data_IF_600801846519
#
_entry.id   IF_600801846519
#
_cell.length_a   1.000
_cell.length_b   1.000
_cell.length_c   1.000
_cell.angle_alpha   90.00
_cell.angle_beta   90.00
_cell.angle_gamma   90.00
#
_symmetry.space_group_name_H-M   'P 1'
#
loop_
_entity.id
_entity.type
_entity.pdbx_description
1 polymer ?
#
# COMPACT_ATOMS: atom_id res chain seq x y z
N UNK A 1 5.45 4.65 -18.82
CA UNK A 1 4.10 4.73 -17.62
C UNK A 1 4.08 5.63 -16.87
N UNK A 2 2.60 6.09 -17.08
CA UNK A 2 2.61 7.47 -16.41
C UNK A 2 1.80 7.17 -14.77
N UNK A 3 2.70 7.32 -13.67
CA UNK A 3 1.75 7.02 -12.50
C UNK A 3 0.65 7.51 -12.65
N UNK A 4 -0.82 6.74 -11.94
CA UNK A 4 -1.79 7.36 -11.43
C UNK A 4 -1.86 8.52 -10.54
N UNK A 5 -2.99 9.71 -10.45
CA UNK A 5 -2.74 10.66 -9.38
C UNK A 5 -3.16 10.56 -8.09
N UNK A 6 -3.84 9.63 -7.84
CA UNK A 6 -4.11 9.11 -6.49
C UNK A 6 -2.73 8.42 -5.83
N UNK A 7 -1.63 8.00 -6.72
CA UNK A 7 -0.27 7.39 -5.97
C UNK A 7 0.38 8.96 -5.53
N UNK A 8 0.00 10.01 -6.03
CA UNK A 8 0.85 10.80 -5.45
C UNK A 8 0.16 11.61 -4.29
N UNK A 9 -1.15 11.44 -4.12
CA UNK A 9 -1.88 11.94 -2.44
C UNK A 9 -1.10 11.46 -1.38
N UNK A 10 -1.18 12.24 -0.04
CA UNK A 10 -1.09 11.67 1.28
C UNK A 10 -1.70 10.77 1.45
N UNK A 11 -1.73 9.76 1.70
CA UNK A 11 -2.92 8.68 2.76
C UNK A 11 -3.39 9.67 3.69
N UNK A 12 -4.36 9.56 4.30
CA UNK A 12 -5.26 9.65 5.22
C UNK A 12 -5.95 8.83 6.07
N UNK A 13 -6.55 8.62 7.25
CA UNK A 13 -6.89 8.10 8.06
C UNK A 13 -8.31 7.40 8.08
N UNK A 14 -8.79 8.34 7.66
CA UNK A 14 -10.14 9.23 8.07
C UNK A 14 -11.18 8.65 9.28
N UNK A 15 -11.98 9.18 8.98
CA UNK A 15 -12.88 10.05 10.41
C UNK A 15 -13.15 8.70 11.25
N UNK A 16 -13.19 7.53 10.65
CA UNK A 16 -13.86 6.25 11.63
C UNK A 16 -12.59 5.58 12.69
N UNK A 17 -13.05 5.39 13.45
CA UNK A 17 -12.60 4.38 14.44
C UNK A 17 -11.96 2.33 14.33
N UNK A 18 -13.29 2.41 13.15
CA UNK A 18 -12.81 0.90 12.66
C UNK A 18 -11.79 -0.09 11.86
N UNK A 19 -10.53 0.27 12.84
CA UNK A 19 -9.58 0.10 12.15
C UNK A 19 -8.83 -0.96 11.43
N UNK A 20 -8.71 -1.04 10.25
CA UNK A 20 -8.41 -2.15 9.06
C UNK A 20 -6.71 -1.62 8.78
N UNK A 21 -6.24 -2.81 8.31
CA UNK A 21 -5.09 -3.08 7.88
C UNK A 21 -4.54 -2.92 6.35
N UNK A 22 -4.17 -1.87 5.88
CA UNK A 22 -4.00 -1.76 4.37
C UNK A 22 -2.64 -1.61 3.64
N UNK A 23 -2.75 -0.73 2.46
CA UNK A 23 -1.46 -0.27 2.32
C UNK A 23 -1.55 1.19 1.55
N UNK A 24 -0.81 1.81 1.38
CA UNK A 24 -0.66 3.21 0.69
C UNK A 24 0.77 3.05 -0.09
N UNK A 25 1.02 3.89 -1.28
CA UNK A 25 2.28 4.29 -2.02
C UNK A 25 3.05 5.70 -1.45
N UNK A 26 4.00 5.29 -1.32
CA UNK A 26 4.89 5.74 -0.40
C UNK A 26 5.92 6.30 -2.40
N UNK A 27 5.88 7.62 -2.35
CA UNK A 27 5.90 8.22 -4.00
C UNK A 27 7.81 8.29 -3.79
N UNK A 28 8.38 8.82 -2.51
CA UNK A 28 9.77 9.06 -2.19
C UNK A 28 10.14 7.96 -2.28
N UNK A 29 9.86 6.73 -1.88
CA UNK A 29 10.14 5.50 -2.30
C UNK A 29 10.30 4.73 -3.10
N UNK A 30 9.40 5.26 -3.89
CA UNK A 30 8.43 4.38 -4.80
C UNK A 30 8.04 2.86 -4.28
N UNK A 31 7.32 3.11 -3.34
CA UNK A 31 7.14 1.53 -2.46
C UNK A 31 5.98 1.74 -1.55
N UNK A 32 5.20 0.76 -1.76
CA UNK A 32 3.80 0.12 -1.11
C UNK A 32 4.56 -0.12 0.78
N UNK A 33 3.70 0.50 1.55
CA UNK A 33 4.02 0.53 2.58
C UNK A 33 2.67 -0.11 3.49
N UNK A 34 2.48 -0.63 4.46
CA UNK A 34 1.18 -1.08 5.65
C UNK A 34 1.18 0.34 6.01
N UNK A 35 -0.06 0.49 6.07
CA UNK A 35 -1.02 1.65 6.15
C UNK A 35 -2.34 1.22 7.92
N UNK A 36 -2.34 2.16 8.08
CA UNK A 36 -3.59 1.89 8.88
C UNK A 36 -5.01 2.66 8.70
N UNK A 37 -6.07 2.56 7.94
CA UNK A 37 -6.91 2.90 7.66
C UNK A 37 -7.90 3.28 8.83
N UNK A 38 -8.83 3.92 9.18
CA UNK A 38 -9.93 4.15 10.02
C UNK A 38 -11.31 3.26 9.63
N UNK A 39 -11.52 2.88 8.03
CA UNK A 39 -12.59 1.83 8.11
C UNK A 39 -13.33 2.85 7.30
N UNK A 40 -13.18 4.35 7.41
CA UNK A 40 -14.44 4.87 6.49
C UNK A 40 -13.64 6.01 5.69
N UNK A 41 -14.49 6.37 4.72
CA UNK A 41 -13.99 7.72 4.21
C UNK A 41 -12.72 6.93 2.74
N UNK A 42 -13.24 7.78 1.06
CA UNK A 42 -13.13 7.21 0.07
C UNK A 42 -11.38 7.82 -0.13
N UNK A 43 -10.66 7.36 0.19
CA UNK A 43 -9.15 7.67 -0.42
C UNK A 43 -9.06 7.02 -1.17
N UNK A 44 -8.18 7.19 -2.48
CA UNK A 44 -7.82 6.61 -3.72
C UNK A 44 -6.01 5.83 -3.53
N UNK A 45 -5.72 6.64 -2.66
CA UNK A 45 -4.10 6.06 -1.93
C UNK A 45 -4.16 5.21 -0.71
N UNK A 46 -4.91 4.01 -0.90
CA UNK A 46 -5.30 3.03 0.20
C UNK A 46 -6.11 1.60 -0.52
N UNK A 47 -5.23 0.66 -0.45
CA UNK A 47 -5.16 -0.50 -1.09
C UNK A 47 -5.23 -1.71 -0.32
N UNK A 48 -5.86 -2.82 -0.41
CA UNK A 48 -6.04 -4.18 0.42
C UNK A 48 -5.06 -4.89 0.13
N UNK A 49 -4.08 -4.61 -0.40
CA UNK A 49 -3.19 -5.50 0.01
C UNK A 49 -2.00 -5.03 -1.16
N UNK A 50 -0.54 -5.52 -0.93
CA UNK A 50 0.45 -4.75 -1.47
C UNK A 50 0.65 -4.88 -2.59
N UNK A 51 0.25 -5.87 -3.14
CA UNK A 51 0.22 -6.37 -4.58
C UNK A 51 -0.29 -5.46 -5.69
N UNK A 52 -1.60 -5.22 -4.92
CA UNK A 52 -2.63 -4.54 -6.01
C UNK A 52 -1.78 -2.46 -5.97
N UNK A 53 -1.33 -1.86 -4.46
CA UNK A 53 -0.93 -0.98 -4.83
C UNK A 53 0.12 -0.85 -5.57
N UNK A 54 1.71 -1.88 -4.92
CA UNK A 54 2.45 -1.68 -5.82
C UNK A 54 2.34 -1.97 -7.93
N UNK A 55 0.98 -2.88 -8.41
CA UNK A 55 0.22 -2.86 -9.47
C UNK A 55 0.21 -1.36 -10.33
N UNK A 56 -0.86 -0.93 -9.32
CA UNK A 56 -1.50 0.23 -9.64
C UNK A 56 -0.50 1.56 -9.91
N UNK A 57 0.15 1.75 -8.88
CA UNK A 57 0.78 2.64 -8.57
C UNK A 57 2.45 2.78 -9.25
N UNK A 58 3.13 1.69 -9.39
CA UNK A 58 4.24 1.51 -10.18
C UNK A 58 5.02 1.04 -11.48
N UNK A 59 3.37 -0.07 -11.63
CA UNK A 59 3.37 -1.09 -12.49
C UNK A 59 4.58 -2.11 -12.41
N UNK A 60 4.64 -2.42 -11.41
CA UNK A 60 5.71 -3.31 -11.04
C UNK A 60 5.99 -4.60 -11.64
N UNK A 61 6.74 -5.41 -12.29
CA UNK A 61 6.73 -6.25 -13.28
C UNK A 61 6.47 -7.81 -12.17
N UNK A 62 6.54 -7.38 -11.20
CA UNK A 62 6.32 -8.76 -10.12
C UNK A 62 6.30 -8.52 -8.62
N UNK A 63 4.88 -7.60 -8.59
CA UNK A 63 4.42 -6.97 -7.45
C UNK A 63 4.23 -8.13 -6.54
N UNK A 64 4.14 -9.51 -6.35
CA UNK A 64 4.00 -10.65 -5.39
C UNK A 64 5.05 -10.33 -4.81
N UNK A 65 6.09 -11.18 -5.65
CA UNK A 65 7.65 -11.49 -5.11
C UNK A 65 7.94 -10.40 -4.28
N UNK A 66 8.13 -9.15 -4.52
CA UNK A 66 8.55 -8.27 -4.07
C UNK A 66 7.61 -8.30 -2.77
N UNK A 67 6.41 -7.87 -2.66
CA UNK A 67 5.62 -8.29 -1.33
C UNK A 67 5.81 -9.20 -0.33
N UNK A 68 5.92 -10.29 -1.17
CA UNK A 68 6.95 -11.92 -0.01
C UNK A 68 7.67 -11.46 0.61
N UNK A 69 9.18 -10.78 -0.72
CA UNK A 69 9.96 -10.07 0.62
C UNK A 69 10.25 -9.49 1.60
N UNK A 70 9.22 -8.07 1.42
CA UNK A 70 8.76 -6.79 2.34
C UNK A 70 8.41 -7.97 3.56
N UNK A 71 6.92 -8.43 3.31
CA UNK A 71 6.32 -9.26 4.44
C UNK A 71 7.41 -10.22 5.31
N UNK A 72 8.76 -11.08 4.58
CA UNK A 72 9.33 -11.55 5.25
C UNK A 72 10.19 -11.09 5.80
N UNK A 73 10.66 -10.17 5.86
CA UNK A 73 11.64 -8.49 6.16
C UNK A 73 10.80 -7.82 7.29
N UNK A 74 9.59 -7.84 7.61
CA UNK A 74 8.72 -7.04 8.29
C UNK A 74 8.58 -8.08 9.36
N UNK A 75 7.63 -8.66 9.11
CA UNK A 75 7.39 -10.31 10.24
C UNK A 75 8.02 -11.25 10.55
N UNK A 76 9.11 -11.71 9.58
CA UNK A 76 10.10 -12.71 10.09
C UNK A 76 9.63 -13.66 9.10
N UNK A 77 10.87 -14.84 8.45
CA UNK A 77 10.33 -16.08 8.16
C UNK A 77 10.15 -17.00 9.43
N UNK A 78 8.65 -17.00 9.25
CA UNK A 78 8.51 -18.09 10.07
C UNK A 78 9.20 -19.33 9.81
N UNK A 79 10.19 -20.26 10.59
CA UNK A 79 10.93 -21.19 9.71
C UNK A 79 10.29 -22.07 10.13
#
# INVERSE_FOLDING_TARGET
>A
FSRPPECNFLPDVGPCDHYRPMWTFVREKAHCRPFQYGGCGSMSNVFENCSLCMRRCDAHPDPVRLCTEVLEVMYGKEG
#
